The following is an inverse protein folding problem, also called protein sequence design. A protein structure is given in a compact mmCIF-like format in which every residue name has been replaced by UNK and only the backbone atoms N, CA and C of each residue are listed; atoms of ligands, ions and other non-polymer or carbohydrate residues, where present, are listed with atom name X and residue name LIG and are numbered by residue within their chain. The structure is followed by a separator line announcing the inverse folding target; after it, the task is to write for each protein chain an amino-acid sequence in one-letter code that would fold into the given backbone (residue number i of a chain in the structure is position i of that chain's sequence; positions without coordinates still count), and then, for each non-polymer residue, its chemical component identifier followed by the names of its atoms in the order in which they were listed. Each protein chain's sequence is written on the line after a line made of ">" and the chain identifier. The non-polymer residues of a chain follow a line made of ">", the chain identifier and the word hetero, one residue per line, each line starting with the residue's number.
data_IF_394895585611
#
_entry.id   IF_394895585611
#
_cell.length_a   1.000
_cell.length_b   1.000
_cell.length_c   1.000
_cell.angle_alpha   90.00
_cell.angle_beta   90.00
_cell.angle_gamma   90.00
#
_symmetry.space_group_name_H-M   'P 1'
#
loop_
_entity.id
_entity.type
_entity.pdbx_description
1 polymer ?
#
# COMPACT_ATOMS: atom_id res chain seq x y z
N UNK A 1 0.81 26.62 14.47
CA UNK A 1 1.86 26.42 13.92
C UNK A 1 1.85 25.49 12.30
N UNK A 2 3.20 26.38 11.87
CA UNK A 2 3.21 26.17 10.15
C UNK A 2 4.19 25.56 9.50
N UNK A 3 4.98 24.55 10.96
CA UNK A 3 5.78 23.78 10.71
C UNK A 3 5.50 22.61 11.38
N UNK A 4 5.60 21.12 11.51
CA UNK A 4 6.17 20.08 12.80
C UNK A 4 7.21 19.12 12.11
N UNK A 5 8.16 19.68 13.06
CA UNK A 5 9.29 19.26 12.99
C UNK A 5 9.76 18.20 13.18
N UNK A 6 8.95 17.27 14.22
CA UNK A 6 9.45 15.83 14.76
C UNK A 6 7.74 15.46 15.10
N UNK A 7 7.44 15.07 14.67
CA UNK A 7 5.85 14.62 15.16
C UNK A 7 6.01 13.13 15.63
N UNK A 8 5.40 13.12 16.81
CA UNK A 8 6.03 12.09 17.35
C UNK A 8 4.46 11.64 17.73
N UNK A 9 3.58 10.95 16.32
CA UNK A 9 2.72 10.10 16.00
C UNK A 9 3.25 8.79 14.90
N UNK A 10 2.05 7.79 14.97
CA UNK A 10 2.32 7.21 14.30
C UNK A 10 2.25 7.18 13.03
N UNK A 11 1.76 8.01 12.26
CA UNK A 11 1.56 8.83 10.84
C UNK A 11 0.71 9.44 10.68
N UNK A 12 1.09 10.19 9.74
CA UNK A 12 2.07 10.63 8.99
C UNK A 12 3.27 11.20 9.87
N UNK A 13 4.58 10.94 9.19
CA UNK A 13 6.26 11.26 9.52
C UNK A 13 6.58 12.17 8.48
N UNK A 14 7.64 12.72 8.71
CA UNK A 14 8.45 14.01 8.20
C UNK A 14 9.33 12.73 7.05
N UNK A 15 8.90 13.11 5.67
CA UNK A 15 10.49 12.68 4.67
C UNK A 15 11.26 13.59 4.69
N UNK A 16 12.57 13.00 4.33
CA UNK A 16 13.99 13.74 4.25
C UNK A 16 13.63 14.83 3.13
N UNK A 17 14.06 15.87 3.32
CA UNK A 17 13.94 16.95 1.77
C UNK A 17 14.81 16.26 0.44
N UNK A 18 16.16 15.47 0.49
CA UNK A 18 16.38 14.41 -0.59
C UNK A 18 15.34 13.86 -1.40
N UNK A 19 14.55 13.49 -0.66
CA UNK A 19 13.26 12.28 -1.35
C UNK A 19 12.51 12.83 -1.62
N UNK A 20 11.82 14.43 -1.09
CA UNK A 20 10.62 14.88 -1.66
C UNK A 20 10.64 15.73 -2.08
N UNK A 21 12.43 16.52 -2.85
CA UNK A 21 12.84 17.40 -4.14
C UNK A 21 12.42 16.35 -5.40
N UNK A 22 12.17 14.85 -5.21
CA UNK A 22 11.83 14.33 -6.46
C UNK A 22 10.27 14.21 -6.89
N UNK A 23 8.85 15.16 -5.85
CA UNK A 23 7.91 15.68 -6.28
C UNK A 23 8.24 17.04 -6.90
N UNK A 24 8.96 17.50 -6.84
CA UNK A 24 9.21 18.51 -8.23
C UNK A 24 9.53 18.33 -9.73
N UNK A 25 9.82 17.21 -9.60
CA UNK A 25 10.06 16.52 -11.32
C UNK A 25 8.61 16.49 -11.72
N UNK A 26 8.32 16.51 -13.24
CA UNK A 26 7.42 16.73 -13.78
C UNK A 26 7.54 15.33 -14.73
N UNK A 27 6.93 14.26 -14.22
CA UNK A 27 7.25 12.92 -14.52
C UNK A 27 5.81 12.62 -15.38
N UNK A 28 6.34 11.74 -16.30
CA UNK A 28 5.68 11.22 -17.78
C UNK A 28 3.94 10.54 -16.87
N UNK A 29 3.32 11.03 -17.78
CA UNK A 29 1.89 10.57 -17.64
C UNK A 29 1.65 8.90 -17.39
N UNK A 30 1.14 8.52 -16.85
CA UNK A 30 0.99 7.33 -15.94
C UNK A 30 0.16 6.32 -17.12
N UNK A 31 -0.68 7.19 -18.27
CA UNK A 31 -1.60 6.64 -18.88
C UNK A 31 -1.29 6.37 -20.15
N UNK A 32 -0.07 7.09 -20.90
CA UNK A 32 0.34 7.24 -22.39
C UNK A 32 1.70 6.86 -22.23
N UNK A 33 2.95 7.21 -21.00
CA UNK A 33 4.07 7.91 -21.44
C UNK A 33 5.14 6.35 -20.99
N UNK A 34 5.88 5.81 -22.01
CA UNK A 34 6.59 4.77 -21.61
C UNK A 34 8.24 5.38 -20.45
N UNK A 35 8.31 6.19 -20.65
CA UNK A 35 9.39 6.66 -19.49
C UNK A 35 8.62 6.19 -17.89
N UNK A 36 6.96 7.05 -17.89
CA UNK A 36 6.75 6.84 -16.68
C UNK A 36 6.55 4.84 -16.11
N UNK A 37 6.50 4.01 -17.37
CA UNK A 37 6.31 2.38 -17.36
C UNK A 37 7.43 1.76 -17.01
N UNK A 38 8.60 2.84 -17.66
CA UNK A 38 10.03 2.36 -17.17
C UNK A 38 10.05 2.50 -15.49
N UNK A 39 10.04 3.81 -14.98
CA UNK A 39 10.16 3.85 -13.86
C UNK A 39 9.37 2.72 -12.86
N UNK A 40 8.39 2.92 -13.57
CA UNK A 40 7.05 1.57 -12.58
C UNK A 40 8.04 0.07 -12.67
N UNK A 41 7.98 -0.21 -13.59
CA UNK A 41 8.98 -1.35 -13.50
C UNK A 41 10.06 -1.52 -12.82
N UNK A 42 11.46 -0.53 -12.90
CA UNK A 42 12.50 -0.07 -11.76
C UNK A 42 11.82 -0.22 -11.01
N UNK A 43 10.97 0.54 -9.67
CA UNK A 43 10.47 0.32 -8.75
C UNK A 43 9.72 -0.66 -7.98
N UNK A 44 8.99 -1.12 -8.60
CA UNK A 44 8.32 -2.82 -8.59
C UNK A 44 9.67 -3.72 -8.33
N UNK A 45 10.77 -3.60 -9.25
CA UNK A 45 11.84 -4.25 -9.08
C UNK A 45 12.48 -4.33 -7.12
N UNK A 46 12.63 -3.15 -7.34
CA UNK A 46 13.47 -2.81 -6.15
C UNK A 46 12.51 -2.94 -4.83
N UNK A 47 10.88 -2.94 -4.92
CA UNK A 47 9.83 -3.25 -3.88
C UNK A 47 10.30 -4.91 -3.73
N UNK A 48 10.36 -5.85 -5.00
CA UNK A 48 10.53 -6.78 -4.67
C UNK A 48 12.10 -7.58 -4.11
N UNK A 49 12.64 -6.60 -4.27
CA UNK A 49 14.21 -6.83 -3.17
C UNK A 49 13.23 -6.48 -1.62
N UNK A 50 13.02 -5.59 -1.36
CA UNK A 50 12.54 -5.30 0.20
C UNK A 50 11.70 -6.08 0.55
N UNK A 51 10.81 -6.78 0.00
CA UNK A 51 10.16 -7.82 0.60
C UNK A 51 10.35 -9.33 -0.14
N UNK A 52 11.60 -9.58 -0.31
CA UNK A 52 12.22 -10.93 -0.74
C UNK A 52 11.31 -11.65 -1.32
N UNK A 53 10.91 -11.38 -2.46
CA UNK A 53 10.19 -11.99 -3.56
C UNK A 53 10.44 -12.62 -5.01
N UNK A 54 9.71 -13.22 -5.99
CA UNK A 54 10.24 -13.36 -6.93
C UNK A 54 9.02 -12.87 -7.89
N UNK A 55 7.73 -13.30 -7.16
CA UNK A 55 6.23 -13.30 -7.20
C UNK A 55 5.95 -11.16 -7.69
N UNK A 56 5.29 -11.48 -8.79
CA UNK A 56 4.40 -9.83 -8.98
C UNK A 56 4.44 -8.72 -8.20
N UNK A 57 4.19 -7.64 -8.70
CA UNK A 57 4.21 -6.63 -7.17
C UNK A 57 3.14 -6.06 -8.11
N UNK A 58 2.10 -5.64 -7.47
CA UNK A 58 1.51 -4.12 -7.90
C UNK A 58 1.76 -3.05 -7.44
N UNK A 59 1.65 -1.86 -7.33
CA UNK A 59 1.64 -0.42 -6.76
C UNK A 59 0.60 0.41 -7.25
N UNK A 60 0.17 0.55 -5.48
CA UNK A 60 -1.44 1.74 -6.25
C UNK A 60 -1.19 2.29 -5.69
N UNK A 61 -2.53 3.24 -5.95
CA UNK A 61 -2.30 4.96 -6.05
C UNK A 61 -3.21 4.79 -4.44
N UNK A 62 -3.09 4.78 -3.25
CA UNK A 62 -3.71 5.15 -2.55
C UNK A 62 -3.19 4.93 -1.17
N UNK A 63 -3.68 5.18 0.02
CA UNK A 63 -3.05 4.26 1.31
C UNK A 63 -3.22 3.07 0.86
N UNK A 64 -2.86 2.65 2.71
CA UNK A 64 -2.72 0.93 2.90
C UNK A 64 -3.91 0.45 2.67
N UNK A 65 -5.08 1.08 3.07
CA UNK A 65 -6.07 0.83 3.15
C UNK A 65 -6.90 0.02 1.77
N UNK A 66 -6.21 1.01 0.81
CA UNK A 66 -6.87 0.19 -1.03
C UNK A 66 -6.00 -0.78 -1.62
N UNK A 67 -4.76 -1.17 -0.79
CA UNK A 67 -3.89 -2.58 -1.12
C UNK A 67 -4.98 -3.71 -0.03
N UNK A 68 -5.40 -3.55 1.53
CA UNK A 68 -5.77 -5.21 2.14
C UNK A 68 -7.07 -5.08 1.85
N UNK A 69 -8.15 -4.18 0.48
CA UNK A 69 -9.42 -4.04 0.31
C UNK A 69 -8.84 -5.02 -1.19
N UNK A 70 -8.08 -4.45 -2.03
CA UNK A 70 -7.67 -4.99 -2.86
C UNK A 70 -7.79 -6.56 -2.86
N UNK A 71 -6.77 -6.74 -1.85
CA UNK A 71 -6.30 -8.24 -1.34
C UNK A 71 -7.36 -9.39 -0.83
N UNK A 72 -8.45 -8.40 -0.60
CA UNK A 72 -9.80 -9.47 -0.07
C UNK A 72 -10.54 -9.43 -0.57
N UNK A 73 -10.70 -8.62 -1.58
CA UNK A 73 -11.93 -8.84 -2.98
C UNK A 73 -11.14 -9.63 -3.65
N UNK A 74 -9.85 -9.58 -3.94
CA UNK A 74 -9.42 -10.51 -5.35
C UNK A 74 -9.23 -11.79 -4.72
N UNK A 75 -8.48 -11.97 -3.49
CA UNK A 75 -9.12 -13.80 -3.13
C UNK A 75 -10.20 -14.17 -1.92
N UNK A 76 -10.95 -13.48 -1.66
CA UNK A 76 -12.14 -13.54 -0.91
C UNK A 76 -13.25 -13.70 -1.61
N UNK A 77 -14.23 -15.21 -1.49
CA UNK A 77 -15.44 -14.52 -1.37
C UNK A 77 -16.47 -14.91 -0.76
N UNK A 78 -17.69 -14.74 -0.66
CA UNK A 78 -18.57 -14.82 0.45
C UNK A 78 -18.75 -16.65 0.70
N UNK A 79 -18.71 -16.48 1.82
CA UNK A 79 -18.83 -17.82 2.55
C UNK A 79 -17.30 -18.57 3.01
N UNK A 80 -16.48 -17.79 2.20
CA UNK A 80 -14.84 -18.40 2.27
C UNK A 80 -14.58 -17.62 4.09
N UNK A 81 -13.62 -19.35 4.50
CA UNK A 81 -13.41 -19.19 6.08
C UNK A 81 -12.17 -18.34 5.77
N UNK A 82 -12.47 -17.50 6.21
CA UNK A 82 -10.72 -16.85 7.24
C UNK A 82 -10.00 -16.45 8.15
N UNK A 83 -9.02 -16.70 8.79
CA UNK A 83 -8.80 -16.38 9.85
C UNK A 83 -7.72 -14.96 10.11
N UNK A 84 -8.52 -13.82 11.15
CA UNK A 84 -7.86 -13.28 10.99
C UNK A 84 -6.90 -13.07 12.72
N UNK A 85 -6.19 -13.00 12.34
CA UNK A 85 -5.17 -12.70 13.71
C UNK A 85 -5.43 -11.53 14.70
N UNK A 86 -6.23 -11.38 15.32
CA UNK A 86 -6.53 -10.27 16.55
C UNK A 86 -5.49 -10.06 17.22
N UNK A 87 -4.56 -9.59 17.32
CA UNK A 87 -3.69 -8.79 18.18
C UNK A 87 -3.80 -7.67 18.38
N UNK A 88 -4.94 -6.78 17.91
CA UNK A 88 -4.74 -5.46 18.20
C UNK A 88 -5.70 -4.42 16.84
N UNK A 89 -5.88 -3.36 17.16
CA UNK A 89 -6.64 -2.96 16.11
C UNK A 89 -6.49 -3.02 14.16
N UNK A 90 -5.57 -3.32 13.82
CA UNK A 90 -5.43 -3.61 12.34
C UNK A 90 -5.79 -5.12 12.17
N UNK A 91 -5.39 -6.01 13.09
CA UNK A 91 -5.75 -7.46 12.92
C UNK A 91 -7.33 -7.77 13.24
N UNK A 92 -7.85 -7.30 14.02
CA UNK A 92 -9.46 -7.09 14.42
C UNK A 92 -10.08 -6.64 12.71
N UNK A 93 -9.25 -5.01 12.76
CA UNK A 93 -9.81 -4.26 11.58
C UNK A 93 -10.05 -5.27 10.08
N UNK A 94 -8.94 -6.01 10.16
CA UNK A 94 -9.02 -7.00 8.74
C UNK A 94 -9.89 -7.67 8.72
N UNK A 95 -10.11 -8.42 9.98
CA UNK A 95 -10.96 -9.39 10.30
C UNK A 95 -12.62 -8.45 9.94
N UNK A 96 -13.05 -7.78 10.35
CA UNK A 96 -14.28 -7.03 9.87
C UNK A 96 -14.22 -6.22 8.54
N UNK A 97 -13.00 -6.41 7.96
CA UNK A 97 -13.34 -6.15 6.67
C UNK A 97 -13.32 -7.61 5.75
N UNK A 98 -12.92 -8.92 6.23
CA UNK A 98 -13.47 -9.93 5.41
C UNK A 98 -14.74 -10.52 5.92
N UNK A 99 -15.49 -10.12 6.74
CA UNK A 99 -16.33 -10.60 7.53
C UNK A 99 -17.95 -9.56 6.28
N UNK A 100 -17.23 -8.04 6.55
CA UNK A 100 -18.05 -7.27 5.51
C UNK A 100 -18.29 -7.92 3.92
N UNK A 101 -17.39 -8.72 3.89
CA UNK A 101 -17.54 -9.32 2.02
C UNK A 101 -18.21 -10.84 2.57
N UNK A 102 -18.40 -10.92 3.37
CA UNK A 102 -19.23 -12.08 3.53
C UNK A 102 -18.85 -13.61 4.03
N UNK A 103 -17.17 -13.34 4.46
CA UNK A 103 -16.63 -14.24 4.51
C UNK A 103 -17.18 -14.94 5.87
N UNK A 104 -16.43 -16.20 6.41
CA UNK A 104 -16.98 -16.61 8.11
C UNK A 104 -15.44 -16.44 8.50
N UNK A 105 -15.53 -15.23 9.30
CA UNK A 105 -14.18 -15.13 10.11
C UNK A 105 -13.95 -15.38 11.50
#
# INVERSE_FOLDING_TARGET
>A
MKTYPIPLIPGPVSVPAKFREAYMTDFGSSDLEKDFYQLLSENQGLLKKILKTENSVTIQSGEAMLVLWGALKSTVKPKDRVLALSNGLFGHGLGEMAASLGAEV
#
